data_IF_410638233429
#
_entry.id   IF_410638233429
#
_cell.length_a   1.000
_cell.length_b   1.000
_cell.length_c   1.000
_cell.angle_alpha   90.00
_cell.angle_beta   90.00
_cell.angle_gamma   90.00
#
_symmetry.space_group_name_H-M   'P 1'
#
loop_
_entity.id
_entity.type
_entity.pdbx_description
1 polymer ?
#
# COMPACT_ATOMS: atom_id res chain seq x y z
N UNK A 1 -32.47 -61.98 18.57
CA UNK A 1 -31.41 -63.23 17.74
C UNK A 1 -31.47 -63.45 16.56
N UNK A 2 -30.35 -64.00 16.09
CA UNK A 2 -29.73 -63.98 14.91
C UNK A 2 -29.09 -62.97 14.32
N UNK A 3 -28.09 -62.38 14.80
CA UNK A 3 -26.53 -62.80 14.12
C UNK A 3 -26.19 -62.78 12.72
N UNK A 4 -25.69 -62.20 12.44
CA UNK A 4 -24.67 -62.45 11.32
C UNK A 4 -23.83 -60.53 10.80
N UNK A 5 -22.28 -61.09 11.30
CA UNK A 5 -21.43 -60.75 10.94
C UNK A 5 -20.64 -60.93 10.01
N UNK A 6 -19.43 -60.62 9.37
CA UNK A 6 -19.32 -59.96 8.31
C UNK A 6 -18.07 -60.36 7.13
N UNK A 7 -18.37 -60.30 6.00
CA UNK A 7 -17.33 -60.50 4.92
C UNK A 7 -16.02 -59.46 4.72
N UNK A 8 -14.90 -59.70 4.85
CA UNK A 8 -13.84 -58.79 4.63
C UNK A 8 -13.42 -59.05 3.18
N UNK A 9 -12.77 -58.18 2.84
CA UNK A 9 -12.15 -58.05 1.44
C UNK A 9 -10.67 -57.34 1.28
N UNK A 10 -9.63 -58.19 1.90
CA UNK A 10 -8.28 -57.92 1.54
C UNK A 10 -7.74 -57.19 0.78
N UNK A 11 -7.63 -56.08 -0.04
CA UNK A 11 -6.85 -56.22 -1.28
C UNK A 11 -5.45 -55.78 -0.90
N UNK A 12 -4.38 -56.53 -0.96
CA UNK A 12 -3.45 -56.06 -0.77
C UNK A 12 -2.40 -55.49 -1.84
N UNK A 13 -1.88 -54.56 -2.01
CA UNK A 13 -1.27 -54.13 -3.27
C UNK A 13 0.00 -54.14 -2.70
N UNK A 14 1.14 -54.62 -2.82
CA UNK A 14 2.67 -54.36 -2.52
C UNK A 14 2.82 -53.31 -3.79
N UNK A 15 3.74 -52.13 -3.44
CA UNK A 15 4.00 -51.25 -4.14
C UNK A 15 5.62 -50.87 -3.79
N UNK A 16 6.34 -51.42 -4.08
CA UNK A 16 8.06 -51.24 -4.04
C UNK A 16 8.62 -50.20 -4.08
N UNK A 17 9.24 -49.62 -3.27
CA UNK A 17 10.10 -48.43 -2.98
C UNK A 17 11.39 -48.45 -3.69
N UNK A 18 11.04 -46.84 -4.90
CA UNK A 18 12.87 -47.00 -5.59
C UNK A 18 14.24 -47.01 -4.38
N UNK A 19 14.80 -47.18 -4.81
CA UNK A 19 16.24 -47.02 -4.36
C UNK A 19 16.85 -46.01 -4.09
N UNK A 20 17.13 -45.88 -2.78
CA UNK A 20 18.24 -44.74 -2.49
C UNK A 20 19.16 -45.16 -3.47
N UNK A 21 19.91 -43.41 -3.39
CA UNK A 21 21.12 -43.04 -4.34
C UNK A 21 22.02 -42.74 -2.94
N UNK A 22 23.17 -43.63 -2.65
CA UNK A 22 24.34 -43.00 -2.07
C UNK A 22 25.25 -42.53 -2.44
N UNK A 23 25.50 -41.59 -1.68
CA UNK A 23 26.96 -40.82 -1.86
C UNK A 23 27.71 -41.60 -1.32
N UNK A 24 29.32 -41.70 -1.99
CA UNK A 24 30.46 -42.21 -2.14
C UNK A 24 31.49 -41.25 -2.51
N UNK A 25 32.15 -40.20 -2.30
CA UNK A 25 32.97 -40.38 -1.45
C UNK A 25 34.35 -40.26 -2.45
N UNK A 26 35.34 -39.14 -2.57
CA UNK A 26 36.87 -39.24 -2.02
C UNK A 26 37.81 -39.93 -3.53
N UNK A 27 37.87 -38.63 -4.10
CA UNK A 27 39.94 -38.82 -4.19
C UNK A 27 40.46 -37.82 -4.66
N UNK A 28 41.42 -36.96 -3.68
CA UNK A 28 42.68 -36.44 -2.99
C UNK A 28 43.97 -36.71 -4.85
N UNK A 29 44.15 -35.51 -5.27
CA UNK A 29 45.30 -35.37 -5.86
C UNK A 29 45.77 -34.30 -5.74
N UNK A 30 46.60 -34.46 -4.93
CA UNK A 30 47.51 -32.85 -5.14
C UNK A 30 48.76 -33.23 -6.13
N UNK A 31 49.37 -31.85 -6.21
CA UNK A 31 50.40 -31.56 -7.17
C UNK A 31 50.42 -30.24 -7.77
N UNK A 32 50.87 -28.99 -7.29
CA UNK A 32 51.83 -27.99 -7.55
C UNK A 32 53.18 -28.39 -7.38
N UNK A 33 54.05 -27.65 -8.19
CA UNK A 33 54.24 -26.73 -8.51
C UNK A 33 54.84 -26.25 -10.08
N UNK A 34 54.66 -24.88 -10.24
CA UNK A 34 56.13 -24.44 -10.81
C UNK A 34 55.24 -22.84 -11.81
N UNK A 35 55.67 -21.82 -11.25
CA UNK A 35 55.41 -20.54 -12.12
C UNK A 35 56.73 -20.68 -13.45
N UNK A 36 56.15 -19.81 -14.62
CA UNK A 36 57.22 -18.44 -14.58
C UNK A 36 56.20 -17.18 -15.50
N UNK A 37 57.23 -16.65 -14.86
CA UNK A 37 56.94 -15.17 -14.82
C UNK A 37 57.12 -14.37 -16.58
N UNK A 38 56.20 -13.66 -17.67
CA UNK A 38 56.79 -13.24 -18.15
C UNK A 38 55.42 -12.21 -18.59
N UNK A 39 55.90 -10.77 -18.22
CA UNK A 39 55.67 -9.38 -18.64
C UNK A 39 54.49 -8.89 -19.72
N UNK A 40 54.06 -7.51 -19.25
CA UNK A 40 53.41 -7.01 -19.75
C UNK A 40 52.88 -6.53 -21.36
N UNK A 41 51.96 -6.35 -21.96
CA UNK A 41 51.68 -6.07 -22.86
C UNK A 41 50.39 -5.19 -23.22
N UNK A 42 51.27 -3.42 -23.45
CA UNK A 42 49.93 -2.20 -23.59
C UNK A 42 49.33 -2.55 -25.00
N UNK A 43 48.43 -2.22 -25.16
CA UNK A 43 47.92 -1.40 -26.12
C UNK A 43 46.44 -1.06 -26.16
N UNK A 44 46.46 0.46 -25.87
CA UNK A 44 45.31 1.41 -26.80
C UNK A 44 43.65 1.35 -26.98
N UNK A 45 43.41 1.76 -25.55
CA UNK A 45 42.75 2.81 -26.31
C UNK A 45 41.70 2.87 -27.24
N UNK A 46 40.16 2.39 -26.93
CA UNK A 46 38.99 3.04 -27.67
C UNK A 46 37.79 3.89 -26.95
N UNK A 47 37.97 4.88 -26.97
CA UNK A 47 37.25 6.37 -26.67
C UNK A 47 35.64 5.58 -27.15
N UNK A 48 34.69 5.78 -26.25
CA UNK A 48 33.20 5.86 -26.74
C UNK A 48 32.95 7.05 -25.84
N UNK A 49 32.33 8.14 -25.95
CA UNK A 49 31.50 9.04 -25.46
C UNK A 49 30.88 9.16 -23.79
N UNK A 50 31.09 9.57 -23.11
CA UNK A 50 30.03 10.31 -21.98
C UNK A 50 28.82 10.39 -22.52
N UNK A 51 27.87 9.68 -21.54
CA UNK A 51 26.95 9.52 -21.26
C UNK A 51 26.43 10.90 -20.49
N UNK A 52 25.58 11.53 -20.61
CA UNK A 52 25.24 12.80 -20.04
C UNK A 52 24.50 12.44 -18.64
N UNK A 53 25.44 12.78 -17.44
CA UNK A 53 24.76 12.71 -16.29
C UNK A 53 23.65 13.34 -16.10
N UNK A 54 22.60 12.84 -15.79
CA UNK A 54 21.76 13.26 -15.34
C UNK A 54 21.64 14.16 -14.02
N UNK A 55 21.46 15.32 -14.14
CA UNK A 55 22.06 17.04 -13.27
C UNK A 55 20.96 16.27 -12.16
N UNK A 56 21.62 15.85 -10.75
CA UNK A 56 21.09 16.43 -9.05
C UNK A 56 21.08 17.72 -8.59
N UNK A 57 19.84 18.31 -9.12
CA UNK A 57 19.70 19.48 -8.82
C UNK A 57 18.29 19.91 -8.62
N UNK A 58 17.52 19.91 -7.32
CA UNK A 58 18.54 21.13 -6.47
C UNK A 58 17.37 20.51 -5.12
N UNK A 59 18.47 20.27 -4.17
CA UNK A 59 18.19 20.34 -2.55
C UNK A 59 19.20 22.03 -2.57
N UNK A 60 18.46 23.19 -2.52
CA UNK A 60 18.72 24.40 -2.29
C UNK A 60 18.61 24.48 -0.69
N UNK A 61 19.67 24.20 0.05
CA UNK A 61 20.19 24.38 1.28
C UNK A 61 20.07 25.96 1.40
N UNK A 62 18.95 26.64 1.82
CA UNK A 62 19.10 27.68 2.76
C UNK A 62 20.12 28.06 3.64
N UNK A 63 20.98 29.01 3.56
CA UNK A 63 21.96 28.98 4.81
C UNK A 63 21.24 29.62 6.32
N UNK A 64 21.43 29.13 6.76
CA UNK A 64 20.63 29.63 8.46
C UNK A 64 19.81 28.79 9.20
N UNK A 65 19.70 28.05 8.87
CA UNK A 65 18.55 27.09 10.11
C UNK A 65 18.57 25.80 9.74
N UNK A 66 19.60 24.74 11.21
CA UNK A 66 19.13 23.70 10.66
C UNK A 66 17.56 22.87 10.40
N UNK A 67 17.71 22.58 9.22
CA UNK A 67 16.47 21.67 8.92
C UNK A 67 15.94 20.18 10.48
N UNK A 68 15.09 21.25 11.26
CA UNK A 68 14.56 19.63 11.84
C UNK A 68 14.46 18.50 11.64
N UNK A 69 15.22 18.04 10.78
CA UNK A 69 15.11 16.36 10.03
C UNK A 69 13.45 15.98 11.21
N UNK A 70 12.82 15.88 10.14
CA UNK A 70 11.47 15.59 10.68
C UNK A 70 11.39 13.94 10.54
N UNK A 71 11.88 13.45 11.58
CA UNK A 71 12.08 11.73 11.47
C UNK A 71 11.58 11.05 11.31
N UNK A 72 11.11 10.22 11.14
CA UNK A 72 9.88 9.21 10.67
C UNK A 72 10.21 8.52 12.08
N UNK A 73 8.94 8.35 12.52
CA UNK A 73 9.31 6.71 13.82
C UNK A 73 7.50 6.50 13.70
N UNK A 74 7.96 4.75 13.47
CA UNK A 74 6.64 4.10 12.95
C UNK A 74 5.84 4.22 14.17
N UNK A 75 4.43 3.91 14.11
CA UNK A 75 3.64 3.85 15.23
C UNK A 75 2.52 2.95 15.09
N UNK A 76 2.73 2.25 13.94
CA UNK A 76 1.72 1.74 13.28
C UNK A 76 2.11 0.52 12.54
N UNK A 77 2.11 -0.46 12.51
CA UNK A 77 2.79 -1.55 11.40
C UNK A 77 1.98 -2.68 10.67
N UNK A 78 1.52 -2.77 9.56
CA UNK A 78 0.66 -4.30 9.27
C UNK A 78 1.26 -4.74 8.34
N UNK A 79 1.15 -6.12 8.35
CA UNK A 79 1.39 -7.01 7.35
C UNK A 79 -0.21 -7.52 6.47
N UNK A 80 0.37 -6.85 4.67
CA UNK A 80 -0.50 -6.97 3.93
C UNK A 80 -0.10 -8.63 3.33
N UNK A 81 -0.41 -9.44 3.36
CA UNK A 81 -0.72 -10.81 2.82
C UNK A 81 -1.63 -10.79 1.84
N UNK A 82 -0.59 -10.68 0.31
CA UNK A 82 -1.38 -11.17 -0.78
C UNK A 82 -0.43 -11.98 -1.96
N UNK A 83 -0.99 -12.67 -2.76
CA UNK A 83 -0.17 -13.84 -3.11
C UNK A 83 0.43 -12.61 -4.65
N UNK A 84 -0.43 -12.37 -5.23
CA UNK A 84 0.09 -11.07 -6.22
C UNK A 84 -0.08 -12.00 -7.58
N UNK A 85 0.47 -11.44 -8.51
CA UNK A 85 0.21 -12.11 -10.04
C UNK A 85 1.91 -12.73 -10.16
N UNK A 86 2.42 -13.67 -10.22
CA UNK A 86 3.27 -14.54 -11.30
C UNK A 86 3.63 -13.85 -12.73
N UNK A 87 4.73 -13.82 -13.29
CA UNK A 87 5.11 -13.43 -14.82
C UNK A 87 4.58 -13.93 -15.31
N UNK A 88 4.67 -15.74 -15.21
CA UNK A 88 3.69 -16.62 -16.40
C UNK A 88 2.84 -17.28 -15.15
N UNK A 89 1.29 -17.22 -15.54
CA UNK A 89 0.34 -17.71 -14.87
C UNK A 89 -0.79 -18.23 -16.22
N UNK A 90 -0.94 -19.81 -16.71
CA UNK A 90 -1.34 -20.43 -17.21
C UNK A 90 -2.72 -19.76 -16.77
N UNK A 91 -3.82 -19.64 -17.75
CA UNK A 91 -5.09 -19.75 -17.64
C UNK A 91 -5.95 -20.72 -17.31
N UNK A 92 -5.93 -21.09 -15.78
CA UNK A 92 -6.30 -22.29 -15.05
C UNK A 92 -7.81 -22.15 -14.25
N UNK A 93 -8.62 -22.98 -14.20
CA UNK A 93 -9.93 -23.12 -13.56
C UNK A 93 -10.27 -21.99 -12.68
N UNK A 94 -11.24 -21.42 -12.28
CA UNK A 94 -12.08 -20.53 -11.56
C UNK A 94 -11.30 -20.10 -10.09
N UNK A 95 -10.28 -19.71 -10.10
CA UNK A 95 -9.88 -19.67 -8.68
C UNK A 95 -10.65 -18.48 -7.80
N UNK A 96 -11.40 -18.44 -6.55
CA UNK A 96 -12.16 -17.71 -6.25
C UNK A 96 -11.18 -15.94 -5.81
N UNK A 97 -12.46 -15.16 -5.75
CA UNK A 97 -11.13 -13.69 -5.57
C UNK A 97 -10.79 -13.87 -4.01
N UNK A 98 -10.15 -14.58 -4.35
CA UNK A 98 -9.14 -14.36 -2.71
C UNK A 98 -8.87 -12.84 -1.93
N UNK A 99 -9.42 -12.95 -1.01
CA UNK A 99 -9.22 -11.92 0.40
C UNK A 99 -7.74 -11.48 0.71
N UNK A 100 -7.86 -10.25 0.96
CA UNK A 100 -6.32 -9.66 0.94
C UNK A 100 -6.51 -9.50 2.48
N UNK A 101 -5.82 -10.94 3.32
CA UNK A 101 -6.05 -10.40 5.00
C UNK A 101 -4.64 -9.27 5.21
N UNK A 102 -5.20 -8.52 6.23
CA UNK A 102 -3.55 -7.31 6.77
C UNK A 102 -4.18 -7.44 7.85
N UNK A 103 -2.38 -7.75 8.86
CA UNK A 103 -2.35 -7.91 9.85
C UNK A 103 -1.40 -7.18 10.92
N UNK A 104 -2.12 -6.44 11.74
CA UNK A 104 -1.38 -5.50 12.90
C UNK A 104 -0.36 -6.20 13.46
N UNK A 105 1.03 -6.28 13.18
CA UNK A 105 2.37 -6.60 13.53
C UNK A 105 3.28 -5.22 14.19
N UNK A 106 3.85 -6.16 15.31
CA UNK A 106 4.66 -5.04 16.19
C UNK A 106 5.44 -4.21 15.09
N UNK A 107 6.17 -2.62 15.80
CA UNK A 107 6.89 -1.96 15.31
C UNK A 107 8.16 -2.37 14.70
N UNK A 108 8.37 -3.36 15.73
CA UNK A 108 9.81 -3.44 15.80
C UNK A 108 9.74 -4.92 16.33
N UNK A 109 10.79 -5.69 15.16
CA UNK A 109 10.45 -7.41 14.92
C UNK A 109 10.25 -8.31 14.02
N UNK A 110 10.54 -9.33 13.72
CA UNK A 110 10.15 -10.05 12.57
C UNK A 110 8.24 -10.67 12.53
N UNK A 111 7.83 -10.43 11.57
CA UNK A 111 6.62 -10.70 11.24
C UNK A 111 5.53 -12.02 11.65
N UNK A 112 6.71 -13.12 11.12
CA UNK A 112 7.29 -14.39 11.79
C UNK A 112 6.82 -14.43 13.43
N UNK A 113 6.96 -13.60 14.23
CA UNK A 113 6.40 -13.97 15.67
C UNK A 113 5.53 -13.98 15.99
N UNK A 114 4.77 -13.47 14.94
CA UNK A 114 3.04 -13.44 15.57
C UNK A 114 2.18 -14.28 14.65
N UNK A 115 2.20 -14.41 13.03
CA UNK A 115 1.98 -15.10 12.40
C UNK A 115 2.07 -16.60 12.42
N UNK A 116 3.35 -17.12 12.88
CA UNK A 116 3.92 -18.66 13.33
C UNK A 116 3.42 -19.24 14.48
N UNK A 117 2.99 -18.24 15.37
CA UNK A 117 2.48 -19.11 16.50
C UNK A 117 0.96 -19.80 16.12
N UNK A 118 0.94 -21.13 17.06
CA UNK A 118 -0.27 -21.60 16.47
C UNK A 118 -1.70 -21.84 16.55
N UNK A 119 -2.01 -20.52 17.01
CA UNK A 119 -3.18 -19.42 17.54
C UNK A 119 -4.00 -19.22 15.95
N UNK A 120 -4.79 -19.01 15.91
CA UNK A 120 -5.69 -18.63 14.69
C UNK A 120 -5.63 -17.22 14.79
N UNK A 121 -4.56 -16.64 14.04
CA UNK A 121 -4.74 -14.78 14.11
C UNK A 121 -5.77 -14.53 12.75
N UNK A 122 -6.78 -13.65 13.79
CA UNK A 122 -6.95 -12.76 13.47
C UNK A 122 -6.71 -11.51 12.30
N UNK A 123 -6.97 -11.17 11.41
CA UNK A 123 -6.18 -10.14 10.44
C UNK A 123 -7.27 -9.28 11.11
N UNK A 124 -6.32 -7.77 11.55
CA UNK A 124 -7.32 -6.22 11.67
C UNK A 124 -8.30 -6.31 10.60
N UNK A 125 -7.80 -6.02 9.41
CA UNK A 125 -8.50 -5.97 8.16
C UNK A 125 -8.34 -6.62 7.19
N UNK A 126 -9.68 -6.94 6.58
CA UNK A 126 -9.54 -7.84 5.20
C UNK A 126 -10.02 -7.09 3.90
N UNK A 127 -9.39 -7.13 2.65
CA UNK A 127 -9.79 -6.38 1.56
C UNK A 127 -10.84 -7.62 0.56
N UNK A 128 -12.15 -7.23 0.51
CA UNK A 128 -13.07 -8.22 -0.31
C UNK A 128 -12.45 -7.89 -1.59
N UNK A 129 -13.16 -8.78 -2.26
CA UNK A 129 -13.05 -8.88 -4.30
C UNK A 129 -14.31 -8.90 -4.23
N UNK A 130 -15.63 -8.56 -4.83
CA UNK A 130 -16.64 -9.19 -5.85
C UNK A 130 -16.61 -10.37 -6.60
N UNK A 131 -15.59 -10.30 -7.54
CA UNK A 131 -15.43 -11.02 -8.67
C UNK A 131 -14.14 -10.39 -8.99
N UNK A 132 -13.50 -11.88 -9.96
CA UNK A 132 -12.25 -11.95 -10.25
C UNK A 132 -12.06 -10.96 -11.21
N UNK A 133 -11.07 -9.79 -11.10
CA UNK A 133 -11.31 -8.80 -12.60
C UNK A 133 -11.90 -7.94 -12.23
N UNK A 134 -12.64 -7.20 -11.26
CA UNK A 134 -14.06 -6.56 -10.59
C UNK A 134 -13.16 -5.37 -10.72
N UNK A 135 -11.61 -5.27 -10.43
CA UNK A 135 -11.72 -3.54 -10.59
C UNK A 135 -11.49 -3.76 -8.71
N UNK A 136 -12.61 -3.53 -8.17
CA UNK A 136 -13.25 -2.49 -7.19
C UNK A 136 -13.31 -3.61 -6.19
N UNK A 137 -13.01 -3.23 -4.51
CA UNK A 137 -12.69 -3.77 -3.50
C UNK A 137 -13.88 -3.08 -2.48
N UNK A 138 -13.56 -3.71 -1.09
CA UNK A 138 -14.21 -3.19 -0.08
C UNK A 138 -13.47 -3.54 0.93
N UNK A 139 -12.96 -2.83 2.01
CA UNK A 139 -12.11 -2.74 3.37
C UNK A 139 -13.20 -3.11 4.42
N UNK A 140 -13.21 -4.22 5.24
CA UNK A 140 -13.72 -4.32 6.54
C UNK A 140 -13.26 -4.63 7.63
N UNK A 141 -13.29 -4.96 8.79
CA UNK A 141 -12.58 -4.99 10.06
C UNK A 141 -12.57 -6.59 10.03
N UNK A 142 -10.92 -7.34 10.33
CA UNK A 142 -11.12 -8.40 10.42
C UNK A 142 -12.11 -9.42 11.42
N UNK A 143 -12.21 -8.75 12.47
CA UNK A 143 -13.20 -9.79 13.14
C UNK A 143 -14.39 -10.11 12.58
N UNK A 144 -15.06 -9.37 11.48
CA UNK A 144 -16.10 -9.59 10.86
C UNK A 144 -16.03 -10.67 9.79
N UNK A 145 -14.73 -10.96 9.35
CA UNK A 145 -14.48 -11.89 8.71
C UNK A 145 -14.87 -13.49 8.51
N UNK A 146 -15.17 -14.22 9.47
CA UNK A 146 -15.16 -15.32 10.05
C UNK A 146 -16.88 -15.22 9.63
N UNK A 147 -17.98 -14.69 9.79
CA UNK A 147 -19.03 -14.49 10.26
C UNK A 147 -19.45 -14.65 8.54
N UNK A 148 -18.30 -14.26 7.87
CA UNK A 148 -18.52 -13.97 6.19
C UNK A 148 -18.60 -14.88 5.49
N UNK A 149 -17.69 -15.62 6.24
CA UNK A 149 -16.96 -17.03 5.75
C UNK A 149 -18.04 -18.01 5.82
N UNK A 150 -18.85 -18.19 7.03
CA UNK A 150 -19.54 -18.85 7.29
C UNK A 150 -20.80 -18.83 7.23
N UNK A 151 -21.36 -17.94 6.69
CA UNK A 151 -23.23 -17.40 6.37
C UNK A 151 -23.16 -17.51 4.96
N UNK A 152 -24.04 -17.95 4.06
CA UNK A 152 -23.93 -17.81 2.72
C UNK A 152 -25.07 -16.31 2.08
N UNK A 153 -26.21 -16.13 3.29
CA UNK A 153 -27.16 -15.27 3.70
C UNK A 153 -25.80 -14.08 4.30
N UNK A 154 -26.03 -12.84 3.33
CA UNK A 154 -25.28 -11.51 3.33
C UNK A 154 -25.26 -11.04 4.71
N UNK A 155 -24.12 -11.27 5.55
CA UNK A 155 -23.91 -10.32 6.92
C UNK A 155 -24.14 -8.34 6.65
N UNK A 156 -25.60 -8.47 6.24
CA UNK A 156 -26.19 -6.66 6.42
C UNK A 156 -25.46 -5.86 6.92
N UNK A 157 -24.83 -6.34 8.73
CA UNK A 157 -24.70 -5.86 9.89
C UNK A 157 -23.43 -5.14 9.30
N UNK A 158 -22.53 -6.04 8.49
CA UNK A 158 -21.56 -5.69 8.71
C UNK A 158 -20.51 -4.09 8.13
N UNK A 159 -20.10 -3.07 9.15
CA UNK A 159 -19.90 -1.97 7.87
C UNK A 159 -18.57 -2.40 6.98
N UNK A 160 -18.71 -1.65 6.21
CA UNK A 160 -17.69 -1.23 5.12
C UNK A 160 -17.05 0.02 5.69
N UNK A 161 -15.71 -0.13 5.91
CA UNK A 161 -14.85 1.04 6.50
C UNK A 161 -13.85 1.69 5.15
N UNK A 162 -13.98 1.20 4.04
CA UNK A 162 -13.35 1.87 2.50
C UNK A 162 -14.03 1.37 1.36
N UNK A 163 -14.47 1.75 0.96
CA UNK A 163 -14.13 1.24 -0.67
C UNK A 163 -13.16 1.92 -1.77
N UNK A 164 -12.92 1.00 -2.68
CA UNK A 164 -12.16 1.25 -3.84
C UNK A 164 -12.90 0.89 -5.24
N UNK A 165 -12.96 2.00 -6.01
CA UNK A 165 -13.85 1.71 -7.49
C UNK A 165 -12.19 1.97 -8.29
N UNK A 166 -12.04 0.86 -9.18
CA UNK A 166 -11.13 1.40 -9.98
C UNK A 166 -11.98 1.22 -11.73
N UNK A 167 -11.63 2.20 -12.16
CA UNK A 167 -12.14 2.52 -13.62
C UNK A 167 -11.30 2.37 -14.76
N UNK A 168 -11.74 1.57 -15.91
CA UNK A 168 -11.06 1.00 -16.60
C UNK A 168 -10.90 2.01 -17.73
N UNK A 169 -9.49 2.25 -18.78
CA UNK A 169 -9.27 3.70 -19.34
C UNK A 169 -8.88 4.49 -19.20
N UNK A 170 -8.33 5.27 -20.60
CA UNK A 170 -7.01 6.22 -20.17
C UNK A 170 -7.71 7.59 -19.40
N UNK A 171 -6.74 8.50 -18.55
CA UNK A 171 -7.51 9.27 -18.11
C UNK A 171 -8.26 8.97 -16.21
N UNK A 172 -8.38 7.78 -16.28
CA UNK A 172 -9.32 7.44 -15.05
C UNK A 172 -8.80 6.89 -14.18
N UNK A 173 -8.70 7.58 -13.09
CA UNK A 173 -8.19 7.35 -11.78
C UNK A 173 -8.99 6.58 -11.17
N UNK A 174 -8.42 5.70 -10.61
CA UNK A 174 -9.19 4.83 -9.57
C UNK A 174 -9.85 6.00 -8.47
N UNK A 175 -10.83 5.56 -7.53
CA UNK A 175 -11.51 6.38 -6.72
C UNK A 175 -11.74 5.71 -5.49
N UNK A 176 -11.29 6.33 -4.12
CA UNK A 176 -11.55 5.65 -2.98
C UNK A 176 -12.56 6.44 -2.12
N UNK A 177 -13.35 5.40 -1.44
CA UNK A 177 -14.47 6.49 -0.62
C UNK A 177 -13.87 5.62 0.99
N UNK A 178 -13.38 6.54 1.58
CA UNK A 178 -13.69 6.19 3.60
C UNK A 178 -14.79 6.95 4.14
N UNK A 179 -15.39 5.55 4.63
CA UNK A 179 -16.85 6.02 5.68
C UNK A 179 -16.05 6.32 7.40
N UNK A 180 -17.32 6.45 7.78
CA UNK A 180 -17.26 7.09 9.19
C UNK A 180 -17.62 5.33 9.97
N UNK A 181 -16.79 5.63 10.97
CA UNK A 181 -17.32 4.31 12.40
C UNK A 181 -18.54 4.15 12.01
N UNK A 182 -18.79 2.42 11.76
CA UNK A 182 -20.22 2.26 11.60
C UNK A 182 -21.49 2.56 10.77
N UNK A 183 -20.99 3.74 10.30
CA UNK A 183 -21.53 4.50 8.91
C UNK A 183 -21.12 3.64 7.37
N UNK A 184 -20.81 2.59 7.28
CA UNK A 184 -20.80 1.99 5.80
C UNK A 184 -21.61 0.90 5.96
N UNK A 185 -22.06 1.09 4.44
CA UNK A 185 -22.89 0.14 3.96
C UNK A 185 -22.36 -1.06 4.32
N UNK A 186 -23.28 -2.00 4.16
CA UNK A 186 -22.96 -3.52 4.37
C UNK A 186 -22.12 -3.99 2.34
N UNK A 187 -21.17 -5.06 2.76
CA UNK A 187 -20.56 -5.08 1.44
C UNK A 187 -21.17 -5.83 0.07
N UNK A 188 -22.41 -6.23 0.19
CA UNK A 188 -23.17 -6.46 -1.01
C UNK A 188 -24.05 -4.88 -1.33
N UNK A 189 -24.55 -4.33 -0.71
CA UNK A 189 -24.87 -3.11 -1.03
C UNK A 189 -23.61 -2.06 -1.45
N UNK A 190 -22.62 -2.04 -0.71
CA UNK A 190 -21.22 -1.61 -1.54
C UNK A 190 -21.04 -1.69 -2.90
N UNK A 191 -21.00 -2.85 -2.88
CA UNK A 191 -20.72 -3.84 -4.33
C UNK A 191 -21.78 -3.20 -5.50
N UNK A 192 -22.85 -3.33 -5.34
CA UNK A 192 -24.29 -3.29 -6.18
C UNK A 192 -23.98 -1.77 -6.56
N UNK A 193 -23.96 -0.11 -5.27
CA UNK A 193 -23.55 0.98 -5.62
C UNK A 193 -22.72 0.77 -6.44
N UNK A 194 -21.18 0.31 -6.14
CA UNK A 194 -20.10 0.61 -7.09
C UNK A 194 -20.68 -0.03 -8.33
N UNK A 195 -21.28 -1.30 -8.67
CA UNK A 195 -21.87 -1.58 -10.09
C UNK A 195 -22.38 -0.70 -10.53
N UNK A 196 -23.65 -0.58 -9.93
CA UNK A 196 -24.28 1.21 -11.07
C UNK A 196 -23.83 2.13 -11.38
N UNK A 197 -22.86 2.32 -10.70
CA UNK A 197 -21.75 3.65 -11.14
C UNK A 197 -21.21 3.51 -12.23
N UNK A 198 -21.02 2.24 -12.30
CA UNK A 198 -20.59 1.73 -13.46
C UNK A 198 -21.10 1.61 -14.97
N UNK A 199 -22.36 1.90 -14.56
CA UNK A 199 -23.45 1.61 -15.63
C UNK A 199 -24.19 3.20 -16.15
N UNK A 200 -24.10 3.62 -14.92
CA UNK A 200 -24.36 5.48 -15.31
C UNK A 200 -23.00 5.91 -15.88
N UNK A 201 -23.15 5.90 -17.36
CA UNK A 201 -21.72 6.54 -18.03
C UNK A 201 -22.12 7.92 -17.94
N UNK A 202 -20.82 8.21 -17.14
CA UNK A 202 -20.49 10.06 -16.80
C UNK A 202 -20.13 9.97 -18.30
N UNK A 203 -20.92 10.83 -19.37
CA UNK A 203 -21.02 11.75 -20.08
C UNK A 203 -20.11 13.00 -19.34
N UNK A 204 -19.72 13.34 -18.52
CA UNK A 204 -18.71 14.70 -18.16
C UNK A 204 -17.68 14.54 -18.86
N UNK A 205 -17.50 15.22 -19.87
CA UNK A 205 -16.53 15.40 -20.65
C UNK A 205 -15.11 15.94 -19.49
N UNK A 206 -13.91 15.31 -19.80
CA UNK A 206 -13.08 15.58 -18.93
C UNK A 206 -12.83 17.35 -18.91
N UNK A 207 -13.06 18.50 -17.97
CA UNK A 207 -12.48 19.55 -18.35
C UNK A 207 -11.11 19.56 -18.71
N UNK A 208 -10.97 20.34 -19.69
CA UNK A 208 -9.52 20.43 -20.19
C UNK A 208 -8.25 21.07 -19.17
N UNK A 209 -8.93 21.41 -17.54
CA UNK A 209 -8.01 21.69 -16.77
C UNK A 209 -7.17 20.75 -16.27
N UNK A 210 -7.10 19.26 -16.89
CA UNK A 210 -5.58 18.57 -16.45
C UNK A 210 -4.71 18.75 -17.11
N UNK A 211 -4.82 19.78 -17.75
CA UNK A 211 -3.76 20.24 -19.05
C UNK A 211 -2.73 21.29 -18.49
N UNK A 212 -3.27 21.87 -17.36
CA UNK A 212 -2.39 23.25 -16.67
C UNK A 212 -1.54 22.76 -15.17
N UNK A 213 -0.89 21.67 -14.84
CA UNK A 213 -0.50 21.45 -13.66
C UNK A 213 1.44 21.42 -13.69
N UNK A 214 1.89 22.31 -14.41
CA UNK A 214 2.91 22.99 -14.44
C UNK A 214 3.22 24.58 -14.56
N UNK A 215 2.77 25.42 -13.19
CA UNK A 215 2.39 26.58 -12.70
C UNK A 215 1.29 26.56 -11.34
N UNK A 216 1.82 27.14 -10.17
CA UNK A 216 1.54 27.74 -9.17
C UNK A 216 0.73 28.93 -9.36
N UNK A 217 -0.76 28.40 -8.90
CA UNK A 217 -1.23 29.57 -8.91
C UNK A 217 -2.68 29.38 -7.83
N UNK A 218 -3.18 29.46 -6.74
CA UNK A 218 -4.07 30.17 -6.29
C UNK A 218 -5.67 29.33 -6.56
N UNK A 219 -6.22 28.53 -5.17
CA UNK A 219 -7.52 28.55 -5.32
C UNK A 219 -8.24 26.87 -6.04
N UNK A 220 -7.56 25.86 -5.87
CA UNK A 220 -7.85 24.49 -6.21
C UNK A 220 -8.89 24.33 -4.89
N UNK A 221 -10.03 24.19 -4.84
CA UNK A 221 -11.00 23.32 -4.11
C UNK A 221 -10.72 22.07 -3.84
N UNK A 222 -10.28 21.45 -2.65
CA UNK A 222 -10.38 20.31 -2.68
C UNK A 222 -10.80 19.29 -3.18
N UNK A 223 -10.24 18.36 -3.98
CA UNK A 223 -11.08 17.17 -5.23
C UNK A 223 -11.23 15.99 -4.24
N UNK A 224 -12.00 16.14 -2.99
CA UNK A 224 -12.98 15.26 -2.41
C UNK A 224 -13.93 15.60 -2.28
N UNK A 225 -15.19 14.83 -2.28
CA UNK A 225 -16.71 14.84 -1.90
C UNK A 225 -16.62 14.26 -0.49
N UNK A 226 -17.46 15.84 0.44
CA UNK A 226 -17.62 15.37 1.93
C UNK A 226 -18.95 15.05 1.65
N UNK A 227 -19.54 13.85 2.80
CA UNK A 227 -20.73 13.43 2.83
C UNK A 227 -20.84 13.37 4.54
N UNK A 228 -21.53 14.10 4.91
CA UNK A 228 -21.64 14.23 6.08
C UNK A 228 -22.85 13.19 6.62
N UNK A 229 -22.37 12.31 7.91
CA UNK A 229 -23.10 11.31 8.54
C UNK A 229 -24.29 12.08 9.58
N UNK A 230 -24.97 11.55 9.99
CA UNK A 230 -26.53 12.00 11.15
C UNK A 230 -25.85 12.14 11.85
N UNK A 231 -24.45 11.68 12.70
CA UNK A 231 -23.73 11.54 13.78
C UNK A 231 -22.40 12.38 13.80
N UNK A 232 -22.76 13.56 12.75
CA UNK A 232 -21.37 14.25 12.42
C UNK A 232 -20.04 13.94 11.97
N UNK A 233 -20.06 12.57 11.88
CA UNK A 233 -18.92 11.62 11.23
C UNK A 233 -18.71 12.22 10.24
N UNK A 234 -17.57 12.40 9.20
CA UNK A 234 -17.20 12.21 8.18
C UNK A 234 -16.79 10.97 7.33
N UNK A 235 -17.64 10.82 6.02
CA UNK A 235 -17.04 9.90 4.85
C UNK A 235 -17.15 11.33 4.09
N UNK A 236 -15.90 10.59 2.95
CA UNK A 236 -15.03 11.27 1.96
C UNK A 236 -15.47 10.50 1.00
N UNK A 237 -15.11 11.22 -0.05
CA UNK A 237 -14.66 9.93 -1.40
C UNK A 237 -13.73 11.04 -2.22
N UNK A 238 -12.38 10.51 -2.69
CA UNK A 238 -11.84 11.40 -3.60
C UNK A 238 -11.08 10.26 -4.37
N UNK A 239 -10.16 11.07 -5.79
CA UNK A 239 -10.04 9.86 -6.88
C UNK A 239 -7.94 10.29 -6.45
N UNK A 240 -7.69 9.07 -6.96
CA UNK A 240 -6.22 8.64 -6.31
C UNK A 240 -5.35 8.74 -8.67
N UNK A 241 -5.01 10.41 -8.12
CA UNK A 241 -4.58 10.69 -9.37
C UNK A 241 -3.55 10.63 -9.55
N UNK A 242 -2.88 9.64 -10.45
CA UNK A 242 -1.35 9.82 -11.37
C UNK A 242 -0.38 10.99 -11.36
N UNK A 243 0.56 11.53 -10.62
CA UNK A 243 1.40 12.99 -10.50
C UNK A 243 1.45 13.08 -11.89
N UNK A 244 2.15 11.87 -13.04
CA UNK A 244 2.58 12.00 -14.31
C UNK A 244 2.19 11.15 -15.23
N UNK A 245 2.12 10.92 -16.68
CA UNK A 245 1.87 9.92 -17.48
C UNK A 245 3.08 9.26 -17.50
N UNK A 246 4.12 9.09 -16.70
CA UNK A 246 5.29 8.85 -16.59
C UNK A 246 5.83 8.00 -15.39
N UNK A 247 5.36 9.09 -14.86
CA UNK A 247 5.33 8.48 -12.75
C UNK A 247 4.66 7.70 -12.87
N UNK A 248 4.92 6.77 -11.66
CA UNK A 248 4.29 5.53 -10.88
C UNK A 248 3.76 6.06 -9.70
N UNK A 249 4.28 7.17 -9.10
CA UNK A 249 3.42 8.46 -8.51
C UNK A 249 2.49 8.48 -8.28
N UNK A 250 1.75 8.79 -7.20
CA UNK A 250 0.12 8.71 -7.67
C UNK A 250 -0.18 10.12 -5.88
N UNK A 251 -0.95 10.88 -6.37
CA UNK A 251 -1.46 12.03 -5.11
C UNK A 251 -2.89 11.62 -5.22
N UNK A 252 -3.61 12.02 -3.96
CA UNK A 252 -4.87 12.26 -3.37
C UNK A 252 -4.81 12.96 -2.18
N UNK A 253 -5.95 13.87 -2.24
CA UNK A 253 -6.85 14.78 -1.16
C UNK A 253 -7.38 14.51 -0.27
N UNK A 254 -7.76 14.97 0.59
CA UNK A 254 -8.70 14.08 1.81
C UNK A 254 -8.94 15.16 2.97
N UNK A 255 -9.45 15.20 3.85
CA UNK A 255 -10.06 16.18 4.54
C UNK A 255 -8.84 16.37 5.94
N UNK A 256 -8.10 15.27 5.91
CA UNK A 256 -6.86 14.90 6.67
C UNK A 256 -5.46 15.89 6.28
N UNK A 257 -5.69 16.09 4.94
CA UNK A 257 -4.83 16.83 3.85
C UNK A 257 -4.63 16.22 2.59
N UNK A 258 -3.12 16.69 1.78
CA UNK A 258 -2.61 15.73 0.79
C UNK A 258 -1.70 15.17 1.11
N UNK A 259 -1.94 14.37 0.31
CA UNK A 259 -0.84 12.86 0.60
C UNK A 259 -0.38 12.48 -1.15
N UNK A 260 1.41 11.85 -0.84
CA UNK A 260 1.52 11.43 -2.77
C UNK A 260 2.26 10.04 -1.56
N UNK A 261 2.00 8.79 -3.06
CA UNK A 261 2.37 8.09 -2.73
C UNK A 261 3.66 8.02 -3.75
N UNK A 262 5.36 7.72 -3.29
CA UNK A 262 6.26 7.49 -4.19
C UNK A 262 7.11 6.46 -4.38
N UNK A 263 7.82 5.89 -5.50
CA UNK A 263 8.61 4.46 -4.90
C UNK A 263 9.86 5.53 -4.39
N UNK A 264 10.31 4.78 -3.61
CA UNK A 264 12.23 5.81 -3.13
C UNK A 264 13.05 5.18 -3.88
N UNK A 265 14.28 6.21 -3.66
CA UNK A 265 15.05 6.08 -4.43
C UNK A 265 15.77 4.73 -3.67
N UNK A 266 17.49 4.77 -4.30
CA UNK A 266 18.19 3.80 -4.21
C UNK A 266 18.69 3.87 -2.78
N UNK A 267 18.94 5.13 -2.55
CA UNK A 267 19.73 5.12 -1.59
C UNK A 267 19.10 4.71 -0.52
N UNK A 268 17.29 5.05 -0.23
CA UNK A 268 16.16 4.97 0.45
C UNK A 268 16.10 3.53 1.10
N UNK A 269 16.36 2.67 -0.11
CA UNK A 269 15.93 1.33 -0.06
C UNK A 269 16.69 0.45 0.70
N UNK A 270 18.24 1.59 0.12
CA UNK A 270 19.21 0.67 0.86
C UNK A 270 19.62 0.80 2.34
N UNK A 271 18.98 1.90 2.93
CA UNK A 271 18.92 2.23 4.45
C UNK A 271 17.73 1.84 5.41
N UNK A 272 16.95 1.34 4.42
CA UNK A 272 15.72 0.46 4.97
C UNK A 272 15.33 -1.19 4.46
N UNK A 273 17.00 -1.61 4.05
CA UNK A 273 17.53 -2.89 3.72
C UNK A 273 15.99 -3.74 2.49
N UNK A 274 15.28 -2.68 2.16
CA UNK A 274 14.24 -2.86 0.92
C UNK A 274 15.04 -3.19 -0.42
N UNK A 275 14.05 -4.32 -1.00
CA UNK A 275 14.12 -4.75 -2.51
C UNK A 275 13.13 -3.57 -3.01
N UNK A 276 11.72 -3.40 -2.75
CA UNK A 276 11.47 -2.31 -3.12
C UNK A 276 10.49 -1.66 -2.25
N UNK A 277 10.72 -0.13 -2.06
CA UNK A 277 9.84 0.26 -1.14
C UNK A 277 8.99 1.72 -1.43
N UNK A 278 7.81 1.67 -1.06
CA UNK A 278 7.28 2.61 -1.45
C UNK A 278 7.22 3.87 -0.13
N UNK A 279 6.80 5.18 -0.52
CA UNK A 279 6.79 6.30 0.79
C UNK A 279 5.88 6.67 0.43
N UNK A 280 5.06 6.56 1.34
CA UNK A 280 3.48 7.53 1.86
C UNK A 280 3.95 8.94 1.90
N UNK A 281 3.89 10.10 1.67
CA UNK A 281 4.39 11.46 2.30
C UNK A 281 2.43 12.32 2.76
N UNK A 282 2.52 12.86 3.47
CA UNK A 282 1.76 14.65 3.44
C UNK A 282 2.21 15.59 2.85
N UNK A 283 1.86 15.87 2.40
CA UNK A 283 2.10 17.34 1.39
C UNK A 283 1.71 18.52 2.38
N UNK A 284 2.58 19.60 2.80
CA UNK A 284 2.40 20.86 3.55
C UNK A 284 2.70 21.87 3.39
N UNK A 285 1.78 22.33 2.78
CA UNK A 285 1.94 23.65 2.12
C UNK A 285 2.27 24.83 3.17
N UNK A 286 3.32 25.55 3.55
CA UNK A 286 4.17 26.41 4.01
C UNK A 286 4.23 28.35 3.45
N UNK A 287 3.42 28.90 4.06
CA UNK A 287 3.66 30.27 3.40
C UNK A 287 4.91 30.91 3.91
N UNK A 288 5.84 31.07 2.77
CA UNK A 288 7.34 32.02 2.93
C UNK A 288 7.08 33.10 3.85
N UNK A 289 7.78 33.23 5.19
CA UNK A 289 7.92 34.18 5.95
C UNK A 289 8.28 35.65 5.26
N UNK A 290 8.51 35.87 3.89
CA UNK A 290 9.11 37.11 3.30
C UNK A 290 8.38 36.87 1.67
N UNK A 291 7.39 37.44 1.45
CA UNK A 291 6.86 38.18 0.22
C UNK A 291 8.30 38.22 -0.69
N UNK A 292 9.03 37.67 -1.40
CA UNK A 292 9.73 38.65 -2.11
C UNK A 292 8.99 39.30 -3.68
N UNK A 293 9.16 40.25 -3.79
CA UNK A 293 7.70 40.95 -4.29
C UNK A 293 7.43 41.19 -6.13
N UNK A 294 7.45 39.62 -6.13
CA UNK A 294 7.04 39.41 -7.50
C UNK A 294 6.55 38.26 -7.82
N UNK A 295 6.23 36.98 -6.95
CA UNK A 295 5.74 35.90 -7.25
C UNK A 295 5.22 35.17 -5.85
N UNK A 296 3.90 34.93 -5.74
CA UNK A 296 3.13 34.08 -4.38
C UNK A 296 3.68 32.69 -3.85
N UNK A 297 5.04 32.35 -4.13
CA UNK A 297 5.88 30.88 -3.83
C UNK A 297 5.63 30.84 -2.34
N UNK A 298 4.51 29.73 -2.88
CA UNK A 298 4.24 28.30 -1.60
C UNK A 298 5.34 27.62 -1.84
N UNK A 299 6.18 26.85 -0.74
CA UNK A 299 6.53 25.94 -1.21
C UNK A 299 5.87 24.74 -0.15
N UNK A 300 5.93 23.59 -1.44
CA UNK A 300 5.25 22.24 -0.61
C UNK A 300 6.29 21.40 0.28
N UNK A 301 5.90 21.45 1.79
CA UNK A 301 6.87 20.55 2.30
C UNK A 301 6.31 19.44 2.12
N UNK A 302 7.14 17.99 2.42
CA UNK A 302 7.00 16.34 1.78
C UNK A 302 7.70 15.76 3.18
N UNK A 303 6.34 15.74 3.70
CA UNK A 303 6.36 14.73 5.17
C UNK A 303 6.03 13.21 5.13
N UNK A 304 6.97 12.25 5.20
CA UNK A 304 7.18 10.91 4.94
C UNK A 304 6.34 10.54 6.24
N UNK A 305 4.92 9.50 6.09
CA UNK A 305 4.10 9.04 7.32
C UNK A 305 4.00 7.35 7.14
N UNK A 306 4.43 7.01 5.91
CA UNK A 306 4.49 5.81 5.64
C UNK A 306 5.11 5.09 5.02
N UNK A 307 5.63 3.85 5.07
CA UNK A 307 6.85 3.08 4.56
C UNK A 307 6.07 1.68 3.98
N UNK A 308 5.95 1.34 2.67
CA UNK A 308 5.72 -0.13 2.43
C UNK A 308 6.71 -0.70 1.42
N UNK A 309 7.09 -1.68 2.98
CA UNK A 309 8.41 -2.27 2.34
C UNK A 309 8.20 -3.77 1.96
N UNK A 310 9.31 -4.02 1.30
CA UNK A 310 8.97 -5.38 0.37
C UNK A 310 10.60 -6.01 0.54
N UNK A 311 11.25 -6.68 1.25
CA UNK A 311 12.77 -7.45 1.75
C UNK A 311 11.57 -8.99 1.09
N UNK A 312 12.72 -9.94 1.28
CA UNK A 312 12.73 -11.27 1.56
C UNK A 312 11.58 -11.69 2.52
N UNK A 313 11.81 -11.28 3.93
CA UNK A 313 11.12 -11.14 5.33
C UNK A 313 9.79 -10.80 5.01
N UNK A 314 9.62 -9.22 4.32
CA UNK A 314 8.14 -8.82 4.41
C UNK A 314 7.61 -9.24 3.42
N UNK A 315 7.40 -10.00 2.30
CA UNK A 315 6.83 -10.52 1.50
C UNK A 315 6.24 -11.56 1.44
N UNK A 316 4.80 -11.40 0.62
CA UNK A 316 3.72 -13.07 1.30
C UNK A 316 4.44 -14.45 0.94
N UNK A 317 4.42 -15.20 2.10
CA UNK A 317 4.90 -16.10 1.93
C UNK A 317 4.86 -17.33 0.51
N UNK A 318 5.91 -17.29 -0.19
CA UNK A 318 5.20 -18.27 -1.39
C UNK A 318 5.50 -17.06 -2.64
N UNK A 319 5.74 -16.09 -2.25
CA UNK A 319 6.09 -14.78 -3.51
C UNK A 319 7.05 -14.38 -3.83
N UNK A 320 7.88 -13.77 -4.76
CA UNK A 320 9.45 -13.57 -4.49
C UNK A 320 9.54 -12.03 -5.15
N UNK A 321 10.65 -11.52 -5.63
CA UNK A 321 10.69 -9.93 -6.51
C UNK A 321 10.21 -9.85 -7.83
N UNK A 322 9.76 -10.75 -8.41
CA UNK A 322 9.44 -10.69 -9.56
C UNK A 322 7.80 -11.26 -9.41
N UNK A 323 7.36 -11.48 -8.56
CA UNK A 323 5.46 -11.33 -8.52
C UNK A 323 5.01 -9.96 -8.24
N UNK A 324 4.07 -9.63 -9.01
CA UNK A 324 3.76 -8.40 -9.00
C UNK A 324 2.26 -7.95 -8.02
N UNK A 325 2.46 -7.14 -7.07
CA UNK A 325 1.20 -6.63 -6.40
C UNK A 325 1.41 -7.50 -5.26
N UNK A 326 2.64 -8.50 -4.93
CA UNK A 326 2.88 -8.80 -3.63
C UNK A 326 2.52 -8.33 -2.48
N UNK A 327 2.61 -8.67 -1.42
CA UNK A 327 2.38 -8.10 -0.16
C UNK A 327 3.72 -7.18 0.14
N UNK A 328 3.76 -7.14 1.65
CA UNK A 328 4.88 -6.23 2.23
C UNK A 328 3.85 -5.97 3.70
N UNK A 329 5.29 -5.67 4.80
CA UNK A 329 4.87 -4.67 5.48
C UNK A 329 4.81 -3.05 5.37
N UNK A 330 3.92 -2.83 6.14
CA UNK A 330 2.98 -1.31 5.98
C UNK A 330 3.56 -0.41 7.20
N UNK A 331 4.70 0.56 7.02
CA UNK A 331 4.81 0.97 8.86
C UNK A 331 4.20 2.59 8.17
N UNK A 332 3.73 2.99 9.65
CA UNK A 332 2.59 4.36 9.32
C UNK A 332 3.41 4.62 10.36
N UNK A 333 3.45 6.42 10.56
CA UNK A 333 3.71 7.04 11.69
C UNK A 333 2.65 7.97 11.57
N UNK A 334 2.08 8.03 12.51
CA UNK A 334 0.85 8.50 13.29
C UNK A 334 0.40 9.88 14.13
N UNK A 335 1.87 10.19 14.54
CA UNK A 335 2.30 10.92 15.74
C UNK A 335 1.65 12.62 15.45
N UNK A 336 1.84 12.80 13.93
CA UNK A 336 0.95 14.41 13.17
C UNK A 336 -0.44 14.32 13.43
N UNK A 337 -0.96 13.33 14.23
CA UNK A 337 -2.53 13.05 14.59
C UNK A 337 -2.93 12.92 16.40
N UNK A 338 -1.56 12.57 16.57
CA UNK A 338 -1.56 12.27 18.08
C UNK A 338 -1.64 13.78 18.88
N UNK A 339 -2.77 14.00 19.96
CA UNK A 339 -2.77 15.46 20.40
C UNK A 339 -1.66 15.45 21.75
N UNK A 340 -1.29 14.31 22.19
CA UNK A 340 0.06 14.26 22.86
C UNK A 340 1.41 14.34 22.36
N UNK A 341 0.91 14.06 20.96
CA UNK A 341 2.71 14.29 20.14
C UNK A 341 3.05 15.48 20.03
N UNK A 342 2.42 16.46 20.03
CA UNK A 342 2.53 17.85 20.19
C UNK A 342 1.99 18.82 21.01
N UNK A 343 2.43 18.83 22.16
CA UNK A 343 2.15 19.65 23.38
C UNK A 343 2.20 20.46 22.98
N UNK A 344 1.54 21.64 22.33
CA UNK A 344 1.95 22.75 22.76
C UNK A 344 1.55 22.96 23.89
N UNK A 345 2.80 23.99 24.79
CA UNK A 345 2.21 24.37 26.10
C UNK A 345 1.27 25.48 25.81
N UNK A 346 0.28 25.31 26.03
CA UNK A 346 -0.89 25.86 26.18
C UNK A 346 -0.55 27.47 27.59
N UNK A 347 0.43 28.61 27.51
CA UNK A 347 0.47 29.53 28.59
C UNK A 347 -1.00 30.04 28.32
N UNK A 348 -1.41 29.63 29.00
CA UNK A 348 -3.22 30.40 29.27
C UNK A 348 -3.33 30.82 31.23
N UNK A 349 -3.29 31.77 31.30
CA UNK A 349 -3.29 32.49 32.48
C UNK A 349 -4.52 31.82 33.71
N UNK A 350 -4.44 31.30 34.62
CA UNK A 350 -5.53 30.44 35.48
C UNK A 350 -6.27 31.64 35.88
N UNK A 351 -7.75 31.93 35.53
CA UNK A 351 -8.50 32.61 36.40
C UNK A 351 -9.92 32.20 35.97
N UNK A 352 -10.20 31.54 36.42
CA UNK A 352 -12.34 30.93 36.56
C UNK A 352 -12.45 29.76 36.94
N UNK A 353 -12.80 29.76 37.69
CA UNK A 353 -13.13 28.28 38.45
C UNK A 353 -14.68 27.58 38.20
N UNK A 354 -15.26 28.03 36.88
CA UNK A 354 -15.92 27.74 35.77
C UNK A 354 -15.84 26.62 34.59
N UNK A 355 -14.76 27.01 34.79
CA UNK A 355 -13.84 26.59 33.45
C UNK A 355 -13.49 25.55 33.31
N UNK A 356 -13.42 24.56 34.35
CA UNK A 356 -12.40 22.99 34.49
C UNK A 356 -13.12 21.87 34.14
N UNK A 357 -14.71 21.88 34.33
CA UNK A 357 -15.21 21.11 33.49
C UNK A 357 -15.81 20.98 32.07
N UNK A 358 -15.62 22.26 31.58
CA UNK A 358 -15.49 22.48 30.25
C UNK A 358 -14.17 22.33 29.27
N UNK A 359 -13.32 22.22 30.32
CA UNK A 359 -11.76 21.93 29.99
C UNK A 359 -11.74 20.91 29.73
N UNK A 360 -12.43 20.15 30.68
CA UNK A 360 -11.73 18.62 30.92
C UNK A 360 -13.37 17.69 29.86
N UNK A 361 -14.60 18.48 29.60
CA UNK A 361 -15.13 17.98 28.15
C UNK A 361 -14.31 18.40 26.95
N UNK A 362 -13.74 18.94 26.79
CA UNK A 362 -12.78 19.66 25.40
C UNK A 362 -11.64 19.06 25.42
N UNK A 363 -10.99 18.83 26.45
CA UNK A 363 -9.20 17.74 26.08
C UNK A 363 -10.03 16.38 25.74
N UNK A 364 -10.98 15.63 26.37
CA UNK A 364 -12.30 14.43 26.31
C UNK A 364 -12.49 14.36 24.48
N UNK A 365 -12.91 15.48 24.39
CA UNK A 365 -13.29 15.71 22.91
C UNK A 365 -12.24 15.59 22.12
N UNK A 366 -11.09 16.61 22.29
CA UNK A 366 -9.85 16.53 21.37
C UNK A 366 -9.24 15.09 21.24
N UNK A 367 -9.00 14.51 22.31
CA UNK A 367 -8.69 12.49 22.71
C UNK A 367 -9.43 12.09 21.45
N UNK A 368 -10.43 12.47 21.60
CA UNK A 368 -11.47 11.26 20.80
C UNK A 368 -11.31 11.37 19.26
N UNK A 369 -11.59 13.03 18.55
CA UNK A 369 -11.44 13.22 17.39
C UNK A 369 -9.79 12.95 17.17
N UNK A 370 -9.02 12.88 17.76
CA UNK A 370 -7.74 12.52 17.42
C UNK A 370 -7.75 10.88 16.93
N UNK A 371 -8.29 10.26 17.98
CA UNK A 371 -8.33 8.72 17.75
C UNK A 371 -8.78 8.47 16.31
N UNK A 372 -10.33 8.91 16.11
CA UNK A 372 -10.62 9.28 14.94
C UNK A 372 -10.19 9.73 13.46
N UNK A 373 -9.18 10.35 13.86
CA UNK A 373 -8.63 10.85 12.65
C UNK A 373 -7.32 9.94 12.48
N UNK A 374 -6.65 9.92 13.38
CA UNK A 374 -5.44 8.03 13.07
C UNK A 374 -6.05 7.24 13.17
N UNK A 375 -7.40 6.74 13.29
CA UNK A 375 -7.78 5.44 12.89
C UNK A 375 -7.85 5.49 10.90
N UNK A 376 -8.74 6.80 10.83
CA UNK A 376 -8.61 7.67 9.41
C UNK A 376 -7.86 7.48 8.43
N UNK A 377 -6.54 8.01 8.22
CA UNK A 377 -5.36 8.02 8.14
C UNK A 377 -4.80 6.56 8.20
N UNK A 378 -4.91 5.87 8.86
CA UNK A 378 -4.64 4.23 9.13
C UNK A 378 -5.68 3.67 7.98
N UNK A 379 -6.77 3.62 7.54
CA UNK A 379 -7.75 3.48 7.09
C UNK A 379 -7.29 4.18 5.08
N UNK A 380 -6.90 5.33 5.25
CA UNK A 380 -6.74 5.74 4.20
C UNK A 380 -5.10 4.90 3.22
N UNK A 381 -4.15 5.30 4.51
CA UNK A 381 -3.15 4.16 4.32
C UNK A 381 -3.10 2.79 3.40
N UNK A 382 -4.01 2.31 4.36
CA UNK A 382 -4.24 0.53 3.81
C UNK A 382 -5.05 0.78 2.60
N UNK A 383 -5.94 1.59 2.57
CA UNK A 383 -6.57 1.82 1.34
C UNK A 383 -5.95 1.92 -0.12
N UNK A 384 -5.05 2.80 0.07
CA UNK A 384 -4.41 3.43 -0.81
C UNK A 384 -3.25 2.63 -1.05
N UNK A 385 -2.89 1.73 -0.52
CA UNK A 385 -1.66 1.06 -0.55
C UNK A 385 -2.13 -0.25 -1.25
N UNK A 386 -3.23 -0.57 -1.00
CA UNK A 386 -4.10 -1.47 -2.20
C UNK A 386 -4.05 -1.19 -3.29
N UNK A 387 -4.23 0.07 -3.65
CA UNK A 387 -4.39 0.66 -4.87
C UNK A 387 -3.28 0.38 -5.96
N UNK A 388 -2.37 1.30 -5.05
CA UNK A 388 -0.47 0.14 -5.70
C UNK A 388 -0.28 -0.39 -5.74
N UNK A 389 -0.72 -1.97 -5.00
CA UNK A 389 -0.20 -3.32 -5.21
C UNK A 389 -1.17 -3.89 -6.89
N UNK A 390 -2.59 -3.31 -7.00
CA UNK A 390 -3.36 -3.47 -7.79
C UNK A 390 -2.43 -2.35 -8.75
N UNK A 391 -2.47 -1.62 -9.05
CA UNK A 391 -1.59 -0.75 -10.18
C UNK A 391 -0.51 -1.74 -10.62
N UNK A 392 0.19 -2.00 -9.92
CA UNK A 392 1.35 -3.19 -10.40
C UNK A 392 1.00 -4.20 -10.60
N UNK A 393 0.02 -5.04 -10.55
CA UNK A 393 -0.78 -6.42 -11.38
C UNK A 393 -1.11 -5.91 -12.64
N UNK A 394 -2.29 -4.37 -12.73
CA UNK A 394 -2.35 -4.45 -14.43
C UNK A 394 -1.42 -3.53 -15.14
N UNK A 395 -0.17 -2.89 -14.35
CA UNK A 395 1.14 -2.50 -15.33
C UNK A 395 1.61 -4.37 -15.57
N UNK A 396 1.39 -5.29 -15.19
CA UNK A 396 2.27 -5.98 -15.42
C UNK A 396 1.35 -7.09 -16.74
N UNK A 397 -0.20 -6.92 -16.44
CA UNK A 397 -0.96 -7.31 -17.07
C UNK A 397 -0.77 -6.81 -18.76
N UNK A 398 -0.54 -5.88 -18.76
CA UNK A 398 -0.80 -4.98 -19.69
C UNK A 398 0.74 -5.37 -20.73
N UNK A 399 2.07 -5.24 -19.79
CA UNK A 399 3.12 -5.99 -20.54
C UNK A 399 3.13 -7.19 -20.81
N UNK A 400 1.75 -7.81 -20.16
CA UNK A 400 2.30 -9.43 -20.40
C UNK A 400 1.36 -9.99 -22.06
N UNK A 401 0.20 -8.92 -22.00
CA UNK A 401 -0.85 -8.69 -23.36
C UNK A 401 0.09 -8.44 -24.60
N UNK A 402 0.82 -7.14 -23.95
CA UNK A 402 1.98 -6.57 -25.35
C UNK A 402 2.75 -7.75 -26.26
N UNK A 403 3.59 -8.53 -25.11
CA UNK A 403 3.94 -9.82 -25.25
C UNK A 403 3.66 -10.85 -26.44
N UNK A 404 2.50 -10.95 -25.69
CA UNK A 404 1.91 -12.24 -26.52
C UNK A 404 1.33 -11.31 -27.44
N UNK A 405 0.50 -10.15 -28.15
CA UNK A 405 0.23 -9.83 -29.08
C UNK A 405 1.28 -9.59 -30.34
N UNK A 406 2.62 -8.91 -29.78
CA UNK A 406 3.83 -8.77 -30.48
C UNK A 406 4.48 -10.04 -30.68
N UNK A 407 4.38 -11.57 -30.22
CA UNK A 407 4.51 -12.95 -30.64
C UNK A 407 3.82 -13.35 -31.48
N UNK A 408 2.30 -12.88 -31.55
CA UNK A 408 1.18 -13.41 -32.71
C UNK A 408 1.46 -12.45 -33.89
N UNK A 409 2.07 -11.47 -34.20
CA UNK A 409 2.25 -10.73 -35.44
C UNK A 409 3.64 -10.87 -36.32
N UNK A 410 4.30 -11.87 -35.77
CA UNK A 410 5.38 -12.24 -36.60
C UNK A 410 5.70 -13.55 -37.33
N UNK A 411 4.20 -14.10 -38.19
CA UNK A 411 4.04 -15.51 -39.24
C UNK A 411 3.89 -14.77 -40.38
#
# INVERSE_FOLDING_TARGET
MSSTSPLEVTSKTDMVPPPAYTADSSQEVTSSPASPTSRPLSRTSSQTSSLPGYDDSTAIAAPGLPPSEVSFSATAAFQIQTPGKRWFSLPAAPIPPDPIPIYSVPVSGPASSVLDSAAIVVPTYVSLRHTRGSGNCVLIHGSSFPELSSSSTLADDIPVLATTQYRFGAGKAPSMRIYADGSGPSPSDAFDTMHASRRGGCRGKPSDEARALDGAGAGDAPAYELQPTADHKMSFTTDICPVSIRSRAVRFSTPLGAFQWRYSTRAERKAMGAHSLLVLERLVTIAEAYPSSSSDVSSTLRVPIGFFIRSDDTRSPGTSRSTAGNGGRLLLDLRAWDPKGYAVPVFGDADSTNSVVDEKRRLMAADEASAEAMDTVERIAITTCLCMLKKEVDRRRLYQALILSGAAGGV
#
